data_IF_623897538939
#
_entry.id   IF_623897538939
#
_cell.length_a   1.000
_cell.length_b   1.000
_cell.length_c   1.000
_cell.angle_alpha   90.00
_cell.angle_beta   90.00
_cell.angle_gamma   90.00
#
_symmetry.space_group_name_H-M   'P 1'
#
loop_
_entity.id
_entity.type
_entity.pdbx_description
1 polymer ?
#
# COMPACT_ATOMS: atom_id res chain seq x y z
N UNK A 1 -6.51 9.29 3.70
CA UNK A 1 -5.34 9.03 3.86
C UNK A 1 -4.35 9.41 3.29
N UNK A 2 -3.46 9.71 3.69
CA UNK A 2 -2.00 10.35 3.00
C UNK A 2 -1.41 9.35 2.74
N UNK A 3 -0.91 9.24 1.22
CA UNK A 3 -0.08 8.61 0.54
C UNK A 3 1.06 9.08 0.71
N UNK A 4 1.91 9.02 2.45
CA UNK A 4 2.98 9.24 2.61
C UNK A 4 4.23 9.16 1.27
N UNK A 5 5.15 9.77 1.26
CA UNK A 5 6.17 9.69 0.71
C UNK A 5 7.44 8.95 1.38
N UNK A 6 8.01 7.55 1.11
CA UNK A 6 8.58 6.87 1.25
C UNK A 6 10.25 7.20 1.92
N UNK A 7 10.70 8.09 1.14
CA UNK A 7 12.15 8.67 1.07
C UNK A 7 12.59 9.39 0.19
N UNK A 8 13.36 10.80 1.04
CA UNK A 8 13.58 11.34 0.22
C UNK A 8 15.16 11.93 0.51
N UNK A 9 15.53 12.73 -0.23
CA UNK A 9 16.84 13.54 0.20
C UNK A 9 17.34 14.93 -0.62
N UNK A 10 17.91 15.75 0.44
CA UNK A 10 18.11 17.40 0.35
C UNK A 10 18.65 17.31 -1.73
N UNK A 11 17.63 17.66 -2.02
CA UNK A 11 18.50 18.17 -3.66
C UNK A 11 17.65 19.83 -4.36
N UNK A 12 18.36 19.79 -5.35
CA UNK A 12 18.25 21.15 -6.20
C UNK A 12 18.98 21.13 -7.38
N UNK A 13 18.17 21.03 -8.68
CA UNK A 13 18.49 21.10 -9.64
C UNK A 13 17.67 20.36 -10.53
N UNK A 14 18.34 20.10 -11.67
CA UNK A 14 17.53 19.65 -12.92
C UNK A 14 17.05 18.15 -12.58
N UNK A 15 15.80 17.89 -12.72
CA UNK A 15 15.68 16.43 -12.71
C UNK A 15 14.28 15.96 -13.27
N UNK A 16 13.76 14.83 -13.16
CA UNK A 16 12.55 14.42 -14.21
C UNK A 16 11.46 13.69 -12.72
N UNK A 17 10.22 13.74 -13.39
CA UNK A 17 9.36 12.72 -11.93
C UNK A 17 8.72 11.88 -13.08
N UNK A 18 8.27 10.78 -12.23
CA UNK A 18 7.55 9.95 -13.11
C UNK A 18 6.40 9.01 -11.60
N UNK A 19 5.11 8.77 -12.60
CA UNK A 19 5.09 8.10 -11.95
C UNK A 19 4.01 6.91 -12.55
N UNK A 20 2.86 5.86 -12.04
CA UNK A 20 2.79 4.71 -12.23
C UNK A 20 1.39 4.76 -12.62
N UNK A 21 1.10 5.04 -13.99
CA UNK A 21 -0.88 5.51 -14.31
C UNK A 21 -1.42 4.52 -13.59
N UNK A 22 -2.08 5.14 -12.64
CA UNK A 22 -3.52 4.33 -12.30
C UNK A 22 -2.99 3.37 -11.60
N UNK A 23 -2.21 2.93 -10.77
CA UNK A 23 -1.39 2.11 -9.62
C UNK A 23 -2.13 1.42 -9.01
N UNK A 24 -3.30 1.80 -8.66
CA UNK A 24 -4.52 1.10 -7.58
C UNK A 24 -5.15 0.52 -8.11
N UNK A 25 -5.72 1.11 -9.26
CA UNK A 25 -6.39 -0.17 -10.53
C UNK A 25 -5.38 -1.15 -11.04
N UNK A 26 -4.84 -1.17 -11.23
CA UNK A 26 -3.66 -2.22 -11.50
C UNK A 26 -3.94 -3.42 -10.44
N UNK A 27 -3.36 -2.58 -9.02
CA UNK A 27 -3.08 -3.47 -8.09
C UNK A 27 -5.03 -4.18 -7.73
N UNK A 28 -5.78 -3.49 -7.85
CA UNK A 28 -6.96 -3.95 -7.85
C UNK A 28 -7.75 -4.98 -8.75
N UNK A 29 -7.26 -5.26 -9.85
CA UNK A 29 -7.34 -5.61 -11.03
C UNK A 29 -6.69 -6.88 -11.21
N UNK A 30 -5.77 -7.40 -10.23
CA UNK A 30 -4.50 -8.21 -10.22
C UNK A 30 -5.54 -9.34 -9.12
N UNK A 31 -5.23 -10.84 -8.61
CA UNK A 31 -5.61 -11.46 -7.64
C UNK A 31 -5.50 -10.98 -6.17
N UNK A 32 -6.18 -10.77 -5.66
CA UNK A 32 -6.35 -9.83 -4.11
C UNK A 32 -6.81 -11.31 -3.45
N UNK A 33 -5.98 -11.48 -1.83
CA UNK A 33 -6.24 -12.60 -1.12
C UNK A 33 -7.67 -12.94 -0.58
N UNK A 34 -8.34 -13.41 -0.36
CA UNK A 34 -9.89 -13.44 0.30
C UNK A 34 -9.82 -13.93 1.84
N UNK A 35 -9.19 -15.01 1.82
CA UNK A 35 -8.84 -15.70 3.03
C UNK A 35 -7.78 -16.39 3.30
N UNK A 36 -7.28 -16.40 4.52
CA UNK A 36 -5.47 -16.63 5.19
C UNK A 36 -6.08 -17.48 5.95
N UNK A 37 -4.75 -18.24 6.11
CA UNK A 37 -4.76 -19.45 7.43
C UNK A 37 -2.91 -19.19 7.94
N UNK A 38 -2.55 -19.40 9.28
CA UNK A 38 -1.85 -19.30 9.74
C UNK A 38 -0.85 -20.46 9.64
N UNK A 39 0.19 -20.64 9.23
CA UNK A 39 1.17 -21.53 9.07
C UNK A 39 2.46 -21.42 8.56
N UNK A 40 3.47 -22.35 7.94
CA UNK A 40 4.47 -22.25 7.78
C UNK A 40 4.48 -21.44 6.04
N UNK A 41 5.50 -20.98 5.89
CA UNK A 41 5.52 -19.94 4.52
C UNK A 41 5.30 -21.25 2.86
N UNK A 42 6.39 -22.32 3.64
CA UNK A 42 7.14 -23.65 2.85
C UNK A 42 6.26 -24.60 2.85
N UNK A 43 5.56 -25.25 1.76
CA UNK A 43 5.19 -26.81 1.48
C UNK A 43 5.60 -27.30 0.57
N UNK A 44 6.07 -28.34 0.89
CA UNK A 44 6.79 -28.88 -0.24
C UNK A 44 8.32 -28.30 -0.71
N UNK A 45 8.93 -27.05 -0.39
CA UNK A 45 9.85 -26.66 -0.65
C UNK A 45 9.49 -25.32 -1.50
N UNK A 46 7.84 -24.91 -1.74
CA UNK A 46 7.66 -23.88 -2.52
C UNK A 46 7.46 -22.77 -1.56
N UNK A 47 7.47 -22.07 -1.67
CA UNK A 47 7.18 -20.83 -0.67
C UNK A 47 5.63 -20.46 -1.30
N UNK A 48 4.39 -20.87 -0.82
CA UNK A 48 3.14 -19.71 -0.91
C UNK A 48 3.07 -18.38 -0.48
N UNK A 49 1.85 -17.66 -1.30
CA UNK A 49 1.78 -16.87 -1.01
C UNK A 49 1.10 -16.53 0.19
N UNK A 50 1.75 -15.41 0.97
CA UNK A 50 1.44 -14.49 1.93
C UNK A 50 1.96 -13.40 2.48
N UNK A 51 1.39 -13.35 3.83
CA UNK A 51 2.18 -12.25 4.90
C UNK A 51 3.30 -12.88 6.05
N UNK A 52 4.17 -12.50 5.87
CA UNK A 52 5.41 -13.53 6.34
C UNK A 52 5.59 -12.21 7.74
N UNK A 53 6.11 -13.00 8.75
CA UNK A 53 6.96 -12.55 9.95
C UNK A 53 8.41 -13.17 9.03
N UNK A 54 9.36 -12.01 8.84
CA UNK A 54 10.33 -12.21 7.58
C UNK A 54 11.46 -11.77 8.50
N UNK A 55 12.94 -12.60 8.06
CA UNK A 55 14.35 -11.83 8.10
C UNK A 55 14.50 -11.27 6.80
N UNK A 56 15.29 -10.05 6.99
CA UNK A 56 14.90 -9.55 6.09
C UNK A 56 16.71 -8.89 6.07
N UNK A 57 17.84 -8.73 4.98
CA UNK A 57 18.99 -8.62 5.26
C UNK A 57 19.33 -7.73 3.93
N UNK A 58 19.79 -6.21 3.70
CA UNK A 58 20.14 -5.46 2.79
C UNK A 58 21.53 -4.84 3.05
N UNK A 59 22.33 -4.97 2.19
CA UNK A 59 23.93 -5.02 1.91
C UNK A 59 24.33 -3.14 1.95
N UNK A 60 22.96 -2.27 1.75
CA UNK A 60 23.09 -0.86 1.40
C UNK A 60 22.91 -0.33 0.59
N UNK A 61 22.73 0.92 0.20
CA UNK A 61 22.10 1.53 -0.68
C UNK A 61 20.69 2.54 -0.46
N UNK A 62 20.29 2.49 -1.73
CA UNK A 62 18.61 3.48 -1.46
C UNK A 62 18.07 2.61 -0.30
N UNK A 63 16.90 3.23 0.38
CA UNK A 63 16.24 2.66 1.58
C UNK A 63 14.88 1.96 0.95
N UNK A 64 14.61 1.17 1.71
CA UNK A 64 13.05 0.33 1.33
C UNK A 64 12.37 0.52 2.76
N UNK A 65 10.81 0.88 2.60
CA UNK A 65 10.05 1.12 3.72
C UNK A 65 9.49 -0.47 4.31
N UNK A 66 9.87 -1.01 5.42
CA UNK A 66 9.29 -1.93 6.17
C UNK A 66 8.66 -1.66 7.15
N UNK A 67 7.95 -2.91 7.62
CA UNK A 67 7.51 -2.64 9.02
C UNK A 67 8.16 -3.33 9.76
N UNK A 68 9.05 -2.85 10.62
CA UNK A 68 10.10 -3.34 11.43
C UNK A 68 10.02 -3.67 12.85
N UNK A 69 10.18 -4.72 13.71
CA UNK A 69 9.81 -5.33 15.13
C UNK A 69 10.87 -4.22 15.77
N UNK A 70 10.44 -3.64 16.16
CA UNK A 70 11.07 -2.70 17.45
C UNK A 70 10.79 -3.12 19.14
N UNK A 71 11.87 -4.37 19.29
CA UNK A 71 12.33 -4.94 20.40
C UNK A 71 11.87 -3.85 22.05
N UNK A 72 12.26 -2.34 21.69
CA UNK A 72 12.43 -1.67 23.09
C UNK A 72 10.52 -1.34 23.32
N UNK A 73 9.73 -1.50 22.04
CA UNK A 73 8.40 -1.16 21.63
C UNK A 73 7.28 -2.38 22.06
N UNK A 74 8.34 -3.73 21.68
CA UNK A 74 7.80 -4.77 20.97
C UNK A 74 6.49 -4.51 20.34
N UNK A 75 7.09 -3.77 19.13
CA UNK A 75 6.22 -3.55 18.17
C UNK A 75 6.19 -3.48 16.66
N UNK A 76 5.38 -3.62 15.74
CA UNK A 76 6.03 -3.11 14.21
C UNK A 76 6.17 -1.99 14.23
N UNK A 77 6.81 -1.07 13.64
CA UNK A 77 6.92 -0.15 13.53
C UNK A 77 7.69 0.18 12.13
N UNK A 78 6.57 1.61 10.90
CA UNK A 78 7.09 1.68 9.86
C UNK A 78 8.56 2.33 9.52
N UNK A 79 9.22 2.10 8.86
CA UNK A 79 10.81 2.48 8.99
C UNK A 79 11.38 2.33 7.28
N UNK A 80 12.10 2.98 7.07
CA UNK A 80 13.13 3.44 6.55
C UNK A 80 14.62 2.31 6.20
N UNK A 81 14.69 1.48 5.61
CA UNK A 81 15.97 0.02 5.79
C UNK A 81 17.00 0.43 4.78
N UNK A 82 17.82 0.93 5.36
CA UNK A 82 18.72 0.94 4.70
C UNK A 82 19.99 -0.14 4.31
N UNK A 83 20.23 -0.62 5.15
CA UNK A 83 21.41 -1.42 5.81
C UNK A 83 21.23 -2.17 6.69
N UNK A 84 21.63 -3.44 7.02
CA UNK A 84 21.56 -4.37 8.14
C UNK A 84 20.64 -5.87 8.17
N UNK A 85 20.57 -7.03 9.20
CA UNK A 85 19.44 -7.28 9.21
C UNK A 85 18.73 -7.42 9.99
N UNK A 86 16.76 -7.23 9.52
CA UNK A 86 16.01 -6.79 10.42
C UNK A 86 15.01 -8.12 10.53
N UNK A 87 14.16 -8.52 11.97
CA UNK A 87 12.86 -8.96 11.50
C UNK A 87 11.63 -7.85 10.72
N UNK A 88 10.97 -8.19 10.24
CA UNK A 88 9.91 -7.44 9.49
C UNK A 88 8.89 -7.85 8.93
N UNK A 89 7.11 -7.86 8.92
CA UNK A 89 6.72 -8.20 8.49
C UNK A 89 6.32 -7.82 7.21
N UNK A 90 6.26 -9.24 5.67
CA UNK A 90 6.76 -8.85 4.12
C UNK A 90 5.20 -9.19 3.53
N UNK A 91 5.12 -9.06 2.84
CA UNK A 91 4.23 -9.46 1.89
C UNK A 91 4.64 -10.03 0.61
N UNK A 92 4.51 -11.43 0.41
CA UNK A 92 5.17 -11.97 -0.80
C UNK A 92 4.77 -11.26 -1.87
N UNK A 93 3.53 -10.50 -2.23
CA UNK A 93 3.70 -9.80 -3.79
C UNK A 93 4.58 -8.29 -3.26
N UNK A 94 5.58 -7.78 -2.42
CA UNK A 94 6.79 -7.15 -2.87
C UNK A 94 7.99 -7.61 -2.42
N UNK A 95 8.31 -9.01 -2.45
CA UNK A 95 9.43 -9.87 -2.60
C UNK A 95 10.19 -9.58 -3.90
N UNK A 96 9.65 -9.57 -5.02
CA UNK A 96 9.86 -9.22 -6.22
C UNK A 96 11.45 -7.71 -5.91
N UNK A 97 9.92 -6.35 -5.82
CA UNK A 97 10.98 -5.11 -5.91
C UNK A 97 11.81 -4.96 -4.85
N UNK A 98 11.67 -5.28 -3.20
CA UNK A 98 12.62 -5.60 -2.19
C UNK A 98 13.86 -6.42 -2.74
N UNK A 99 13.98 -7.57 -3.84
CA UNK A 99 14.94 -8.27 -4.37
C UNK A 99 15.44 -7.14 -5.14
N UNK A 100 14.90 -6.57 -6.13
CA UNK A 100 15.30 -5.51 -7.13
C UNK A 100 15.91 -4.90 -6.44
N UNK A 101 15.26 -3.82 -5.42
CA UNK A 101 16.24 -3.48 -4.28
C UNK A 101 17.37 -3.81 -3.66
N UNK A 102 17.70 -4.83 -3.65
CA UNK A 102 19.07 -5.68 -3.15
C UNK A 102 18.52 -6.00 -1.90
N UNK A 103 17.64 -6.32 -1.52
CA UNK A 103 17.14 -7.04 -0.09
C UNK A 103 17.63 -8.68 -0.20
N UNK A 104 17.28 -9.53 0.52
CA UNK A 104 17.24 -11.22 0.74
C UNK A 104 16.42 -10.97 1.78
N UNK A 105 15.30 -12.32 1.55
CA UNK A 105 14.32 -12.21 2.28
C UNK A 105 14.20 -13.40 2.66
N UNK A 106 13.74 -13.79 4.07
CA UNK A 106 13.55 -15.45 4.46
C UNK A 106 12.47 -15.11 5.18
N UNK A 107 11.06 -15.68 4.67
CA UNK A 107 10.07 -16.00 5.37
C UNK A 107 10.33 -17.02 6.53
N UNK A 108 9.67 -16.74 7.98
CA UNK A 108 9.86 -17.63 8.96
C UNK A 108 8.36 -18.35 9.28
N UNK A 109 7.08 -17.32 9.70
CA UNK A 109 5.89 -17.77 10.11
C UNK A 109 5.03 -16.73 9.51
N UNK A 110 3.65 -16.92 9.01
CA UNK A 110 2.80 -16.05 9.02
C UNK A 110 1.25 -16.50 8.49
N UNK A 111 0.77 -15.52 7.56
CA UNK A 111 -0.56 -15.41 7.09
C UNK A 111 -0.44 -16.31 5.28
N UNK A 112 -0.38 -17.25 5.35
CA UNK A 112 -0.53 -18.04 3.77
C UNK A 112 -1.91 -17.16 3.56
N UNK A 113 -2.06 -17.61 1.85
CA UNK A 113 -3.10 -16.92 1.32
C UNK A 113 -4.02 -18.25 1.23
N UNK A 114 -5.34 -18.37 1.40
CA UNK A 114 -6.30 -19.43 1.03
C UNK A 114 -7.39 -19.70 -0.35
N UNK A 115 -7.94 -18.58 0.02
CA UNK A 115 -8.14 -18.38 -1.38
C UNK A 115 -8.48 -16.60 -1.99
N UNK A 116 -8.71 -16.68 -3.50
CA UNK A 116 -8.40 -15.33 -4.35
C UNK A 116 -9.69 -14.83 -4.76
N UNK A 117 -9.86 -13.80 -4.74
CA UNK A 117 -10.75 -12.98 -5.77
C UNK A 117 -10.40 -12.19 -6.52
N UNK A 118 -10.99 -11.32 -7.58
CA UNK A 118 -10.60 -10.29 -8.40
C UNK A 118 -11.27 -8.75 -8.10
N UNK A 119 -10.80 -7.51 -8.41
CA UNK A 119 -12.28 -6.71 -8.73
C UNK A 119 -11.94 -6.21 -10.24
N UNK A 120 -11.23 -6.89 -11.09
CA UNK A 120 -10.81 -6.72 -12.35
C UNK A 120 -11.92 -6.00 -13.15
N UNK A 121 -13.50 -7.09 -13.15
CA UNK A 121 -14.80 -6.20 -13.44
C UNK A 121 -14.83 -5.08 -13.00
N UNK A 122 -15.16 -4.70 -12.23
CA UNK A 122 -15.58 -3.22 -11.28
C UNK A 122 -14.54 -2.87 -11.84
N UNK A 123 -12.77 -2.80 -11.61
CA UNK A 123 -12.49 -1.68 -12.10
C UNK A 123 -12.49 -1.19 -13.66
N UNK A 124 -12.65 -2.54 -14.21
CA UNK A 124 -13.16 -1.76 -16.06
C UNK A 124 -14.37 -1.33 -16.17
N UNK A 125 -15.21 -1.40 -15.26
CA UNK A 125 -16.48 -0.88 -15.81
C UNK A 125 -16.53 0.74 -14.89
N UNK A 126 -15.85 0.72 -14.14
CA UNK A 126 -15.53 2.51 -13.19
C UNK A 126 -14.57 2.71 -14.33
N UNK A 127 -13.65 2.17 -15.35
CA UNK A 127 -13.18 3.27 -16.23
C UNK A 127 -13.84 3.17 -17.14
N UNK A 128 -14.86 2.73 -17.30
CA UNK A 128 -15.66 2.51 -18.55
C UNK A 128 -16.54 3.96 -18.78
N UNK A 129 -16.91 3.76 -17.51
CA UNK A 129 -18.02 5.13 -16.78
C UNK A 129 -17.40 6.13 -16.99
N UNK A 130 -15.50 6.60 -16.49
CA UNK A 130 -14.78 7.76 -16.36
C UNK A 130 -14.53 7.82 -18.26
N UNK A 131 -14.84 7.38 -18.79
CA UNK A 131 -14.39 7.27 -20.58
C UNK A 131 -15.26 7.73 -20.69
N UNK A 132 -16.54 7.89 -20.34
CA UNK A 132 -18.03 8.67 -21.03
C UNK A 132 -18.48 9.75 -20.15
N UNK A 133 -17.74 9.64 -19.24
CA UNK A 133 -18.57 10.75 -18.24
C UNK A 133 -17.08 12.09 -17.74
N UNK A 134 -16.09 11.86 -18.57
CA UNK A 134 -14.85 12.61 -18.26
C UNK A 134 -14.42 12.87 -16.70
N UNK A 135 -12.80 12.48 -16.69
CA UNK A 135 -12.44 12.84 -15.84
C UNK A 135 -12.41 13.58 -14.54
N UNK A 136 -12.20 14.75 -15.00
CA UNK A 136 -12.36 16.15 -14.64
C UNK A 136 -14.31 16.81 -14.28
N UNK A 137 -15.08 15.89 -15.07
CA UNK A 137 -16.55 16.17 -14.43
C UNK A 137 -16.58 16.00 -13.43
N UNK A 138 -17.48 16.73 -12.99
CA UNK A 138 -18.02 16.56 -11.33
C UNK A 138 -18.11 15.11 -11.21
N UNK A 139 -19.12 14.06 -11.78
CA UNK A 139 -19.24 12.95 -11.46
C UNK A 139 -18.10 12.23 -11.87
N UNK A 140 -17.30 12.38 -12.27
CA UNK A 140 -16.10 11.54 -12.67
C UNK A 140 -14.75 11.61 -11.55
N UNK A 141 -14.94 13.17 -10.95
CA UNK A 141 -14.69 13.21 -9.53
C UNK A 141 -15.02 12.04 -8.89
N UNK A 142 -16.28 12.04 -8.59
CA UNK A 142 -16.80 11.18 -7.53
C UNK A 142 -16.52 9.57 -7.50
N UNK A 143 -16.74 9.43 -9.08
CA UNK A 143 -16.75 7.50 -9.20
C UNK A 143 -15.18 7.73 -8.69
N UNK A 144 -13.97 8.69 -8.91
CA UNK A 144 -12.84 8.30 -8.90
C UNK A 144 -12.63 8.07 -7.09
N UNK A 145 -13.25 9.21 -6.35
CA UNK A 145 -13.23 8.79 -4.74
C UNK A 145 -14.28 7.61 -4.28
N UNK A 146 -14.73 7.25 -5.14
CA UNK A 146 -15.18 5.87 -4.94
C UNK A 146 -14.44 4.75 -4.98
N UNK A 147 -13.21 4.47 -5.91
CA UNK A 147 -12.37 3.72 -6.20
C UNK A 147 -11.27 3.68 -5.00
N UNK A 148 -11.14 4.84 -4.50
CA UNK A 148 -9.92 5.24 -3.58
C UNK A 148 -10.53 5.32 -2.18
N UNK A 149 -11.62 4.38 -2.00
CA UNK A 149 -11.85 4.10 -1.31
C UNK A 149 -12.35 3.12 -0.63
N UNK A 150 -11.92 1.71 -1.42
CA UNK A 150 -12.35 0.96 -1.20
C UNK A 150 -10.71 0.10 -0.79
N UNK A 151 -9.47 0.16 -1.40
CA UNK A 151 -8.44 -0.11 -0.51
C UNK A 151 -8.91 0.09 1.21
N UNK A 152 -9.63 1.18 1.52
CA UNK A 152 -9.88 1.65 3.01
C UNK A 152 -10.83 0.78 3.63
N UNK A 153 -11.52 0.33 2.93
CA UNK A 153 -12.99 -0.35 3.24
C UNK A 153 -12.47 -2.07 3.36
N UNK A 154 -11.49 -2.70 2.86
CA UNK A 154 -11.25 -3.59 2.85
C UNK A 154 -9.93 -3.90 3.51
N UNK A 155 -9.37 -2.76 4.52
CA UNK A 155 -9.04 -2.59 6.12
C UNK A 155 -10.06 -3.07 6.78
N UNK A 156 -10.23 -3.99 7.48
CA UNK A 156 -11.13 -4.51 8.35
C UNK A 156 -10.73 -4.69 9.61
N UNK A 157 -10.87 -3.86 10.55
CA UNK A 157 -10.23 -4.65 11.80
C UNK A 157 -11.09 -5.53 12.48
N UNK A 158 -9.99 -6.68 13.47
CA UNK A 158 -10.23 -7.40 14.13
C UNK A 158 -11.79 -7.30 14.76
N UNK A 159 -11.72 -5.81 15.16
CA UNK A 159 -12.97 -5.89 16.21
C UNK A 159 -14.32 -5.58 15.33
N UNK A 160 -15.54 -6.37 15.73
CA UNK A 160 -17.08 -6.64 15.18
C UNK A 160 -17.63 -6.03 16.51
N UNK A 161 -18.47 -5.24 16.02
CA UNK A 161 -19.54 -4.63 17.00
C UNK A 161 -20.31 -5.05 16.67
N UNK A 162 -21.05 -6.24 17.39
CA UNK A 162 -22.22 -6.95 17.42
C UNK A 162 -23.45 -6.75 18.02
N UNK A 163 -24.30 -6.74 17.45
CA UNK A 163 -26.01 -5.97 18.77
C UNK A 163 -26.91 -7.56 18.70
N UNK A 164 -27.45 -7.39 20.06
CA UNK A 164 -28.59 -8.66 20.24
C UNK A 164 -29.68 -8.10 20.26
N UNK A 165 -30.93 -8.51 19.92
CA UNK A 165 -31.96 -8.05 20.67
C UNK A 165 -32.49 -9.06 21.51
N UNK A 166 -32.60 -8.69 22.87
CA UNK A 166 -33.09 -9.24 24.11
C UNK A 166 -33.95 -8.51 25.08
N UNK A 167 -34.91 -9.28 25.30
CA UNK A 167 -35.34 -8.56 26.85
C UNK A 167 -34.53 -8.73 28.39
N UNK A 168 -33.79 -9.30 28.42
CA UNK A 168 -33.11 -9.80 29.22
C UNK A 168 -31.65 -9.67 28.72
N UNK A 169 -30.67 -9.70 29.64
CA UNK A 169 -28.81 -9.60 29.56
C UNK A 169 -28.18 -11.00 29.07
N UNK A 170 -27.69 -10.03 27.78
CA UNK A 170 -27.68 -11.24 26.97
C UNK A 170 -25.79 -12.46 27.19
N UNK A 171 -25.50 -11.82 28.44
CA UNK A 171 -24.45 -12.58 29.34
C UNK A 171 -23.32 -11.40 28.99
N UNK A 172 -21.90 -12.23 29.76
CA UNK A 172 -20.65 -11.28 29.88
C UNK A 172 -20.57 -10.66 28.35
N UNK A 173 -19.71 -9.73 28.50
CA UNK A 173 -19.02 -8.99 27.16
C UNK A 173 -20.29 -7.61 26.48
N UNK A 174 -21.52 -8.10 27.03
CA UNK A 174 -22.48 -7.43 26.58
C UNK A 174 -22.88 -5.71 27.33
N UNK A 175 -22.85 -4.86 26.97
CA UNK A 175 -23.56 -3.73 27.48
C UNK A 175 -24.70 -2.81 26.71
N UNK A 176 -25.42 -2.61 27.33
CA UNK A 176 -26.77 -1.85 26.88
C UNK A 176 -26.42 -0.92 25.44
N UNK A 177 -27.32 -0.68 24.45
CA UNK A 177 -26.65 0.17 23.49
C UNK A 177 -27.57 1.90 23.89
N UNK A 178 -26.00 2.96 23.47
CA UNK A 178 -26.82 3.95 23.92
C UNK A 178 -27.26 4.78 21.96
N UNK A 179 -27.60 6.08 22.63
CA UNK A 179 -27.75 6.49 21.67
C UNK A 179 -26.89 8.21 21.83
N UNK A 180 -26.39 8.63 20.49
CA UNK A 180 -25.82 9.87 20.34
C UNK A 180 -25.90 10.42 21.84
N UNK A 181 -26.94 10.80 22.75
CA UNK A 181 -27.03 11.32 23.67
C UNK A 181 -26.80 10.66 24.86
N UNK A 182 -26.47 9.23 24.82
CA UNK A 182 -26.22 8.68 25.94
C UNK A 182 -27.46 8.18 26.83
N UNK A 183 -28.64 7.79 25.99
CA UNK A 183 -29.48 7.17 26.03
C UNK A 183 -29.67 5.95 26.56
N UNK A 184 -30.33 4.65 26.76
CA UNK A 184 -30.21 3.35 26.77
C UNK A 184 -31.29 3.52 25.67
N UNK A 185 -30.62 2.41 24.84
CA UNK A 185 -31.72 2.04 24.06
C UNK A 185 -32.90 0.24 24.28
N UNK A 186 -33.80 0.57 24.96
CA UNK A 186 -34.50 -0.76 25.63
C UNK A 186 -34.01 -1.94 24.68
N UNK A 187 -33.87 -3.44 25.34
CA UNK A 187 -33.96 -4.52 25.19
C UNK A 187 -32.71 -4.54 24.10
N UNK A 188 -31.66 -3.44 23.46
CA UNK A 188 -30.98 -3.74 22.68
C UNK A 188 -29.13 -3.63 23.39
N UNK A 189 -28.48 -4.34 22.99
CA UNK A 189 -27.36 -4.69 23.47
C UNK A 189 -25.90 -4.90 22.50
N UNK A 190 -24.90 -4.15 22.79
CA UNK A 190 -23.48 -4.23 21.95
C UNK A 190 -22.71 -4.77 22.68
N UNK A 191 -21.85 -5.47 21.92
CA UNK A 191 -20.67 -6.03 22.02
C UNK A 191 -19.06 -5.76 21.23
N UNK A 192 -18.12 -5.59 21.68
CA UNK A 192 -17.12 -5.48 20.51
C UNK A 192 -16.15 -6.47 21.10
N UNK A 193 -15.88 -7.37 19.90
CA UNK A 193 -15.58 -8.93 19.73
C UNK A 193 -14.27 -8.46 19.04
N UNK A 194 -13.40 -8.70 19.69
CA UNK A 194 -12.05 -9.43 18.74
C UNK A 194 -11.92 -10.09 17.92
N UNK A 195 -12.72 -10.58 16.83
CA UNK A 195 -12.28 -11.78 16.35
C UNK A 195 -11.32 -12.04 15.46
N UNK A 196 -10.37 -12.58 15.85
CA UNK A 196 -9.75 -13.10 14.66
C UNK A 196 -9.96 -14.04 13.80
N UNK A 197 -10.95 -14.04 13.17
CA UNK A 197 -11.17 -14.92 12.62
C UNK A 197 -10.23 -14.88 11.31
N UNK A 198 -9.82 -16.95 10.96
CA UNK A 198 -9.33 -16.77 10.05
C UNK A 198 -9.53 -16.28 8.84
N UNK A 199 -10.57 -15.77 8.30
CA UNK A 199 -10.99 -15.59 7.19
C UNK A 199 -11.21 -13.81 6.85
N UNK A 200 -10.52 -13.29 8.46
CA UNK A 200 -10.81 -11.99 8.02
C UNK A 200 -9.84 -11.16 6.85
N UNK A 201 -10.20 -10.20 6.08
CA UNK A 201 -9.87 -9.48 5.37
C UNK A 201 -8.42 -8.33 5.54
N UNK A 202 -7.91 -9.12 6.88
CA UNK A 202 -6.88 -8.07 7.37
C UNK A 202 -5.20 -7.63 6.54
N UNK A 203 -5.38 -8.00 5.28
CA UNK A 203 -4.06 -7.77 4.35
C UNK A 203 -4.72 -7.61 3.00
N UNK A 204 -5.89 -7.81 2.58
CA UNK A 204 -5.88 -7.62 1.20
C UNK A 204 -5.63 -6.29 0.81
N UNK A 205 -5.95 -5.07 1.57
CA UNK A 205 -5.44 -3.49 1.60
C UNK A 205 -3.82 -3.66 1.35
N UNK A 206 -3.17 -4.37 2.52
CA UNK A 206 -1.59 -4.24 2.46
C UNK A 206 -0.97 -4.76 1.59
N UNK A 207 -1.81 -5.96 0.91
CA UNK A 207 -1.39 -6.96 -0.48
C UNK A 207 -1.21 -6.24 -1.49
N UNK A 208 -2.75 -5.02 -1.90
CA UNK A 208 -3.05 -4.22 -3.16
C UNK A 208 -1.43 -3.08 -2.60
N UNK A 209 -0.92 -2.70 -1.57
CA UNK A 209 0.04 -1.34 -1.25
C UNK A 209 0.92 -2.32 -1.92
N UNK A 210 1.83 -3.69 -1.27
CA UNK A 210 2.85 -4.23 -1.21
C UNK A 210 2.91 -4.90 -2.78
N UNK A 211 1.88 -5.01 -3.50
CA UNK A 211 2.20 -5.08 -4.84
C UNK A 211 2.39 -3.31 -5.92
N UNK A 212 2.00 -2.71 -5.41
CA UNK A 212 2.51 -1.31 -5.93
C UNK A 212 3.61 -0.90 -5.08
N UNK A 213 4.04 -1.19 -4.18
CA UNK A 213 5.67 -1.00 -3.77
C UNK A 213 6.28 -1.31 -4.68
N UNK A 214 6.33 -3.01 -5.30
CA UNK A 214 6.96 -3.94 -5.86
C UNK A 214 7.20 -3.57 -6.77
N UNK A 215 5.99 -3.04 -7.95
CA UNK A 215 6.62 -2.42 -9.13
C UNK A 215 7.23 -1.21 -8.80
N UNK A 216 6.91 -0.31 -8.35
CA UNK A 216 7.60 0.88 -8.03
C UNK A 216 9.16 0.46 -7.62
N UNK A 217 9.13 0.05 -6.46
CA UNK A 217 10.88 -0.57 -6.39
C UNK A 217 11.53 -1.31 -7.17
N UNK A 218 11.03 -2.17 -8.50
CA UNK A 218 11.52 -2.76 -9.28
C UNK A 218 11.82 -1.65 -11.02
N UNK A 219 10.53 -0.68 -10.77
CA UNK A 219 10.90 0.79 -11.66
C UNK A 219 12.41 1.49 -11.26
N UNK A 220 12.11 1.76 -9.96
CA UNK A 220 13.33 3.03 -9.28
C UNK A 220 14.71 1.45 -9.55
N UNK A 221 14.71 0.30 -9.17
CA UNK A 221 16.07 -0.36 -9.52
C UNK A 221 16.57 -0.41 -10.83
N UNK A 222 15.86 -0.66 -12.09
CA UNK A 222 16.06 -0.37 -12.85
C UNK A 222 16.60 0.92 -13.42
N UNK A 223 16.36 2.19 -13.60
CA UNK A 223 16.45 3.57 -13.04
C UNK A 223 18.27 3.69 -12.45
N UNK A 224 17.90 3.11 -11.28
CA UNK A 224 19.65 2.86 -10.72
C UNK A 224 20.39 2.26 -11.50
N UNK A 225 20.17 1.14 -12.30
CA UNK A 225 20.83 0.33 -12.91
C UNK A 225 21.46 1.11 -14.14
N UNK A 226 20.49 1.88 -14.57
CA UNK A 226 20.84 3.13 -15.87
C UNK A 226 21.21 4.12 -14.86
N UNK A 227 22.21 3.99 -14.17
CA UNK A 227 23.27 5.13 -13.57
C UNK A 227 22.11 6.67 -13.06
N UNK A 228 21.01 6.65 -13.25
CA UNK A 228 19.77 7.85 -12.82
C UNK A 228 20.19 7.51 -11.28
N UNK A 229 20.12 8.94 -10.14
CA UNK A 229 20.01 8.87 -8.97
C UNK A 229 18.63 9.23 -8.43
N UNK A 230 17.82 8.25 -7.79
CA UNK A 230 16.70 8.52 -7.31
C UNK A 230 16.60 9.77 -5.97
N UNK A 231 16.31 10.68 -5.37
CA UNK A 231 16.13 11.74 -4.57
C UNK A 231 15.35 12.04 -3.57
N UNK A 232 13.74 11.04 -4.09
CA UNK A 232 12.58 11.10 -3.90
C UNK A 232 11.56 10.10 -4.58
N UNK A 233 11.07 9.12 -3.55
CA UNK A 233 9.91 8.40 -3.85
C UNK A 233 8.41 8.00 -2.87
N UNK A 234 7.91 7.57 -3.64
CA UNK A 234 6.84 6.96 -2.80
C UNK A 234 6.07 5.86 -3.40
N UNK A 235 5.22 5.44 -3.18
CA UNK A 235 4.56 4.18 -3.45
C UNK A 235 4.31 3.50 -4.99
N UNK A 236 3.44 4.52 -6.09
CA UNK A 236 3.43 4.74 -6.70
C UNK A 236 4.85 5.73 -7.84
N UNK A 237 5.92 6.04 -7.82
CA UNK A 237 6.50 6.93 -8.23
C UNK A 237 7.72 7.22 -7.86
N UNK A 238 8.36 8.32 -8.07
CA UNK A 238 9.69 8.90 -7.91
C UNK A 238 10.32 9.97 -8.56
N UNK A 239 11.22 10.94 -8.04
CA UNK A 239 11.83 11.78 -8.87
C UNK A 239 13.65 11.44 -8.68
N UNK A 240 14.16 11.72 -10.12
CA UNK A 240 15.67 11.62 -10.01
C UNK A 240 16.13 12.87 -10.74
N UNK A 241 17.55 12.80 -10.51
CA UNK A 241 18.32 13.69 -10.54
C UNK A 241 18.80 13.95 -12.23
N UNK A 242 19.12 14.76 -12.97
CA UNK A 242 19.15 14.47 -15.09
C UNK A 242 18.14 14.32 -15.44
N UNK A 243 19.20 14.13 -16.71
CA UNK A 243 17.52 14.03 -18.01
C UNK A 243 16.68 12.61 -17.79
N UNK A 244 15.56 12.77 -18.16
CA UNK A 244 14.25 11.59 -18.47
C UNK A 244 15.39 10.68 -19.14
N UNK A 245 15.22 9.50 -19.16
CA UNK A 245 15.58 8.59 -20.28
C UNK A 245 14.29 8.87 -21.43
N UNK A 246 14.86 8.43 -22.60
CA UNK A 246 13.69 8.76 -23.75
C UNK A 246 12.56 7.46 -24.29
N UNK A 247 13.00 6.32 -23.35
CA UNK A 247 11.73 5.15 -23.40
C UNK A 247 10.68 5.21 -22.26
N UNK A 248 10.74 6.26 -21.79
CA UNK A 248 9.87 6.25 -20.40
C UNK A 248 8.96 7.43 -21.28
N UNK A 249 7.33 6.70 -21.78
CA UNK A 249 6.62 7.88 -22.06
C UNK A 249 6.34 9.17 -21.30
N UNK A 250 5.70 10.46 -22.05
CA UNK A 250 4.95 11.33 -21.53
C UNK A 250 3.55 11.12 -21.19
N UNK A 251 2.94 10.39 -22.40
CA UNK A 251 1.61 10.12 -22.21
C UNK A 251 1.41 8.63 -22.14
N UNK A 252 0.88 8.24 -21.39
CA UNK A 252 -0.23 6.75 -21.95
C UNK A 252 -1.32 6.51 -20.85
N UNK A 253 -2.36 5.65 -21.83
CA UNK A 253 -3.34 4.90 -21.31
C UNK A 253 -3.36 3.91 -20.61
N UNK A 254 -2.65 3.40 -20.73
CA UNK A 254 -2.47 2.01 -20.55
C UNK A 254 -2.48 2.30 -18.70
N UNK A 255 -2.92 1.23 -18.17
CA UNK A 255 -3.81 1.07 -16.50
C UNK A 255 -1.75 0.26 -16.18
N UNK A 256 -1.22 0.72 -15.34
CA UNK A 256 0.19 0.31 -14.84
C UNK A 256 1.23 0.61 -15.35
N UNK A 257 1.18 1.62 -16.36
CA UNK A 257 2.33 1.62 -16.97
C UNK A 257 3.25 3.26 -16.41
N UNK A 258 4.22 3.03 -16.42
CA UNK A 258 5.18 4.14 -16.00
C UNK A 258 5.15 5.67 -17.09
N UNK A 259 5.01 6.64 -16.54
CA UNK A 259 4.96 7.85 -17.41
C UNK A 259 5.47 8.75 -16.96
N UNK A 260 6.62 9.67 -17.75
CA UNK A 260 7.22 11.42 -17.28
C UNK A 260 5.72 12.12 -16.60
N UNK A 261 5.46 12.29 -15.54
CA UNK A 261 5.04 13.59 -14.91
C UNK A 261 5.59 14.89 -15.69
N UNK A 262 7.30 14.71 -15.39
CA UNK A 262 7.97 16.07 -15.81
C UNK A 262 9.48 15.59 -16.50
N UNK A 263 9.68 16.38 -17.19
CA UNK A 263 10.74 15.97 -18.28
C UNK A 263 12.15 16.38 -17.84
N UNK A 264 11.95 18.01 -17.86
CA UNK A 264 13.53 18.50 -17.37
C UNK A 264 12.86 19.85 -16.31
N UNK A 265 12.71 18.85 -14.84
CA UNK A 265 11.85 19.99 -13.94
C UNK A 265 13.32 20.55 -13.06
N UNK A 266 12.87 21.65 -12.47
CA UNK A 266 13.43 22.38 -11.53
C UNK A 266 13.24 22.10 -10.47
N UNK A 267 13.61 20.66 -9.52
CA UNK A 267 13.32 20.32 -8.56
C UNK A 267 13.88 20.40 -7.54
N UNK A 268 12.68 21.07 -6.38
CA UNK A 268 13.69 21.32 -4.81
C UNK A 268 12.82 20.16 -3.92
N UNK A 269 13.74 19.76 -3.20
CA UNK A 269 13.20 18.57 -2.20
C UNK A 269 13.79 18.82 -0.74
N UNK A 270 13.70 19.48 -0.11
CA UNK A 270 13.77 19.99 1.42
C UNK A 270 13.14 19.57 2.37
N UNK A 271 13.40 18.43 3.12
CA UNK A 271 13.03 18.43 4.52
C UNK A 271 11.71 17.35 4.23
N UNK A 272 11.26 16.03 5.53
CA UNK A 272 10.08 15.47 5.10
C UNK A 272 9.41 15.56 4.52
N UNK A 273 8.60 17.31 4.24
CA UNK A 273 7.58 18.13 4.04
C UNK A 273 7.30 18.44 2.56
N UNK A 274 8.18 19.17 2.21
CA UNK A 274 8.17 19.85 1.18
C UNK A 274 9.17 19.39 -0.36
N UNK A 275 8.51 19.06 -1.22
CA UNK A 275 9.06 18.67 -2.75
C UNK A 275 8.42 20.32 -3.67
N UNK A 276 9.13 20.92 -4.47
CA UNK A 276 8.62 21.59 -4.71
C UNK A 276 9.17 21.39 -6.57
N UNK A 277 8.32 21.36 -7.66
CA UNK A 277 8.53 20.51 -9.20
C UNK A 277 8.32 21.88 -9.73
N UNK A 278 9.19 22.60 -10.88
CA UNK A 278 8.31 23.92 -11.29
C UNK A 278 8.29 24.98 -10.73
N UNK A 279 8.82 25.18 -9.39
CA UNK A 279 7.85 26.44 -8.28
C UNK A 279 6.44 25.92 -7.82
N UNK A 280 5.96 24.65 -8.14
CA UNK A 280 4.70 23.92 -7.48
C UNK A 280 4.96 23.36 -6.47
N UNK A 281 4.77 23.99 -5.07
CA UNK A 281 4.76 22.93 -3.97
C UNK A 281 3.79 21.66 -4.05
N UNK A 282 4.03 20.27 -4.04
CA UNK A 282 3.70 19.21 -3.86
C UNK A 282 3.35 19.11 -2.29
N UNK A 283 1.76 19.27 -2.51
CA UNK A 283 1.31 18.48 -0.75
C UNK A 283 2.13 17.17 -0.39
N UNK A 284 2.43 17.64 0.73
CA UNK A 284 2.58 15.84 1.96
C UNK A 284 1.10 15.45 1.64
N UNK A 285 0.98 14.40 0.72
CA UNK A 285 0.09 13.70 -0.11
C UNK A 285 -0.46 12.79 1.30
#
# INVERSE_FOLDING_TARGET
MSGGYQYYSSYRGKGFEVDQRKAYSKSMSQRIPQSWATGSPYTGGALHDGMYLSWVTKSGGLPVRLGVFDPSSSRFVPQLWSSGKCLAVVCTAEHAGLEAMGCSIEPIYGWRVMSWFTMKDMIDSVWNVLGEVGHDAKYGKRVKYMINAIPGKLAVTPEREQSCISREWPGEGWSQATTADGEEIENNWVRTDIRHASYHNVASSAWIYASQRSDAYMFIAEMLRQGKECVHFAVDGGLFKGEAPTDIPAQTDEIGAFRLLHKEADITVSNHNQTIVNGVRKAAG
#
